data_IF_344155425109
#
_entry.id   IF_344155425109
#
_cell.length_a   1.000
_cell.length_b   1.000
_cell.length_c   1.000
_cell.angle_alpha   90.00
_cell.angle_beta   90.00
_cell.angle_gamma   90.00
#
_symmetry.space_group_name_H-M   'P 1'
#
loop_
_entity.id
_entity.type
_entity.pdbx_description
1 polymer ?
#
# COMPACT_ATOMS: atom_id res chain seq x y z
N UNK A 1 -12.74 9.04 34.00
CA UNK A 1 -11.39 8.69 33.15
C UNK A 1 -11.63 7.02 32.88
N UNK A 2 -11.48 6.62 31.94
CA UNK A 2 -11.22 5.14 31.70
C UNK A 2 -12.61 4.91 30.71
N UNK A 3 -12.19 4.66 29.47
CA UNK A 3 -13.28 3.67 28.82
C UNK A 3 -13.37 4.28 27.38
N UNK A 4 -12.22 4.51 26.76
CA UNK A 4 -12.09 4.43 24.94
C UNK A 4 -10.70 3.99 24.35
N UNK A 5 -10.20 3.20 25.30
CA UNK A 5 -9.13 2.60 24.71
C UNK A 5 -8.85 0.98 24.55
N UNK A 6 -10.06 0.24 24.08
CA UNK A 6 -9.80 -0.74 23.61
C UNK A 6 -10.95 -0.93 22.43
N UNK A 7 -10.59 -0.83 21.23
CA UNK A 7 -11.79 -0.84 19.98
C UNK A 7 -10.60 -1.05 18.20
N UNK A 8 -9.24 -1.01 19.15
CA UNK A 8 -8.43 -1.25 17.81
C UNK A 8 -7.27 -2.05 17.89
N UNK A 9 -7.35 -3.16 17.71
CA UNK A 9 -5.97 -4.47 17.53
C UNK A 9 -4.84 -3.49 16.20
N UNK A 10 -3.74 -2.82 17.57
CA UNK A 10 -2.84 -2.03 16.54
C UNK A 10 -1.89 -2.91 15.93
N UNK A 11 -2.03 -3.09 15.03
CA UNK A 11 -1.65 -4.16 13.60
C UNK A 11 -0.05 -3.39 13.22
N UNK A 12 1.38 -4.35 13.15
CA UNK A 12 2.16 -3.30 12.93
C UNK A 12 1.68 -3.22 11.29
N UNK A 13 2.73 -2.23 10.71
CA UNK A 13 2.18 -1.42 9.36
C UNK A 13 2.96 -0.47 8.75
N UNK A 14 3.77 -1.04 7.46
CA UNK A 14 4.36 -0.33 6.59
C UNK A 14 3.93 0.73 5.79
N UNK A 15 5.01 2.10 5.40
CA UNK A 15 4.48 2.76 4.51
C UNK A 15 5.39 3.45 3.47
N UNK A 16 5.12 3.04 2.29
CA UNK A 16 6.11 3.23 1.09
C UNK A 16 5.64 4.12 0.31
N UNK A 17 6.40 5.29 0.28
CA UNK A 17 6.28 6.51 -0.94
C UNK A 17 6.92 6.17 -2.01
N UNK A 18 5.92 5.89 -3.22
CA UNK A 18 6.48 5.62 -4.67
C UNK A 18 6.51 7.26 -5.26
N UNK A 19 7.03 7.65 -5.95
CA UNK A 19 7.58 8.83 -6.60
C UNK A 19 7.46 8.82 -8.13
N UNK A 20 6.78 9.46 -8.89
CA UNK A 20 6.37 9.37 -10.15
C UNK A 20 6.71 10.88 -11.16
N UNK A 21 7.05 10.64 -12.38
CA UNK A 21 7.37 11.67 -12.75
C UNK A 21 6.38 12.66 -14.19
N UNK A 22 5.85 11.43 -15.14
CA UNK A 22 4.87 11.73 -15.67
C UNK A 22 3.50 11.36 -14.88
N UNK A 23 2.57 10.69 -15.57
CA UNK A 23 1.11 10.16 -15.29
C UNK A 23 1.44 9.59 -14.00
N UNK A 24 -0.43 9.58 -13.44
CA UNK A 24 -0.46 8.95 -12.50
C UNK A 24 -0.46 7.48 -12.81
N UNK A 25 0.23 6.81 -11.96
CA UNK A 25 0.22 5.04 -12.34
C UNK A 25 -0.88 4.78 -11.80
N UNK A 26 -1.51 5.12 -11.00
CA UNK A 26 -2.47 4.03 -10.50
C UNK A 26 -4.16 4.66 -11.63
N UNK A 27 -3.80 5.22 -12.39
CA UNK A 27 -4.83 5.44 -13.59
C UNK A 27 -4.69 4.70 -14.74
N UNK A 28 -3.17 3.88 -14.78
CA UNK A 28 -3.41 2.53 -15.67
C UNK A 28 -4.02 1.80 -15.13
N UNK A 29 -5.04 0.80 -16.21
CA UNK A 29 -5.92 -0.58 -15.88
C UNK A 29 -5.29 -1.97 -15.41
N UNK A 30 -4.01 -2.03 -16.28
CA UNK A 30 -3.20 -3.19 -15.70
C UNK A 30 -2.33 -3.32 -14.61
N UNK A 31 -2.16 -1.69 -14.42
CA UNK A 31 -1.72 -2.03 -12.81
C UNK A 31 -2.80 -2.15 -11.89
N UNK A 32 -4.26 -1.40 -11.78
CA UNK A 32 -4.90 -1.92 -11.11
C UNK A 32 -5.21 -3.48 -10.90
N UNK A 33 -5.30 -3.96 -12.17
CA UNK A 33 -6.02 -5.50 -12.35
C UNK A 33 -4.29 -6.08 -11.84
N UNK A 34 -3.06 -6.11 -11.68
CA UNK A 34 -1.82 -6.85 -11.17
C UNK A 34 -2.16 -6.29 -9.62
N UNK A 35 -2.31 -5.04 -8.87
CA UNK A 35 -2.32 -4.97 -7.89
C UNK A 35 -3.41 -5.24 -6.77
N UNK A 36 -5.26 -5.87 -7.91
CA UNK A 36 -5.62 -6.25 -6.80
C UNK A 36 -5.40 -8.25 -6.92
N UNK A 37 -4.65 -8.96 -7.91
CA UNK A 37 -3.84 -9.97 -7.78
C UNK A 37 -3.07 -10.00 -6.48
N UNK A 38 -2.21 -9.34 -6.46
CA UNK A 38 -1.40 -8.99 -5.62
C UNK A 38 -2.09 -9.25 -3.73
N UNK A 39 -3.28 -7.88 -4.10
CA UNK A 39 -4.34 -7.97 -2.67
C UNK A 39 -4.77 -8.99 -2.44
N UNK A 40 -5.03 -10.42 -2.92
CA UNK A 40 -5.26 -11.43 -2.92
C UNK A 40 -4.81 -12.34 -2.33
N UNK A 41 -3.17 -12.30 -3.04
CA UNK A 41 -2.26 -13.35 -2.57
C UNK A 41 -1.67 -13.14 -1.27
N UNK A 42 -1.86 -11.99 -0.30
CA UNK A 42 -1.06 -11.73 1.17
C UNK A 42 -2.25 -11.64 1.76
N UNK A 43 -1.60 -12.52 3.09
CA UNK A 43 -2.59 -12.56 4.22
C UNK A 43 -2.32 -11.08 5.16
N UNK A 44 -2.65 -9.76 4.41
CA UNK A 44 -3.06 -8.67 5.01
C UNK A 44 -4.31 -7.95 5.52
N UNK A 45 -4.05 -7.72 6.37
CA UNK A 45 -5.58 -6.95 7.00
C UNK A 45 -5.92 -5.80 6.24
N UNK A 46 -5.22 -5.29 6.12
CA UNK A 46 -5.75 -3.80 5.14
C UNK A 46 -4.24 -3.36 4.24
N UNK A 47 -4.72 -3.35 3.07
CA UNK A 47 -3.96 -2.58 2.02
C UNK A 47 -5.04 -0.86 1.14
N UNK A 48 -3.96 -0.38 1.35
CA UNK A 48 -4.15 0.97 0.79
C UNK A 48 -3.21 2.00 0.35
N UNK A 49 -3.41 2.43 -0.96
CA UNK A 49 -3.16 2.81 -1.85
C UNK A 49 -3.56 3.38 -2.30
N UNK A 50 -2.89 5.12 -2.67
CA UNK A 50 -3.59 6.43 -2.99
C UNK A 50 -2.63 6.89 -3.69
N UNK A 51 -2.98 7.83 -4.66
CA UNK A 51 -2.05 9.36 -4.94
C UNK A 51 -1.94 10.19 -3.80
N UNK A 52 -0.96 10.98 -3.85
CA UNK A 52 -0.77 12.12 -2.90
C UNK A 52 -1.36 13.37 -3.81
N UNK A 53 -1.98 14.25 -2.94
CA UNK A 53 -3.23 15.23 -3.73
C UNK A 53 -1.88 16.64 -3.83
N UNK A 54 -1.13 16.49 -2.86
CA UNK A 54 0.10 17.52 -3.51
C UNK A 54 1.08 17.92 -3.86
N UNK A 55 1.33 15.93 -4.12
CA UNK A 55 2.96 15.72 -4.22
C UNK A 55 2.41 14.33 -5.37
N UNK A 56 3.46 14.73 -6.25
CA UNK A 56 3.71 13.30 -7.14
C UNK A 56 4.37 12.24 -7.29
N UNK A 57 3.54 11.59 -5.72
CA UNK A 57 3.95 10.16 -5.24
C UNK A 57 2.76 9.16 -5.27
N UNK A 58 2.80 8.55 -5.07
CA UNK A 58 1.95 7.37 -4.57
C UNK A 58 2.21 6.92 -2.95
N UNK A 59 1.44 6.56 -2.33
CA UNK A 59 1.00 6.49 -0.78
C UNK A 59 0.54 5.01 -0.82
N UNK A 60 1.63 3.69 -0.48
CA UNK A 60 1.09 2.47 -0.38
C UNK A 60 1.07 2.48 1.79
N UNK A 61 0.48 2.13 2.18
CA UNK A 61 0.44 1.38 3.40
C UNK A 61 -0.08 0.09 3.44
N UNK A 62 0.69 -0.75 4.21
CA UNK A 62 0.48 -2.17 4.59
C UNK A 62 0.17 -2.77 5.94
N UNK A 63 -0.64 -3.19 6.58
CA UNK A 63 -1.21 -3.76 7.85
C UNK A 63 -1.58 -4.68 8.15
N UNK A 64 -0.58 -5.65 8.97
CA UNK A 64 -1.59 -6.73 9.22
C UNK A 64 -0.45 -7.36 10.06
N UNK A 65 -0.89 -8.67 10.91
CA UNK A 65 -0.55 -9.61 11.98
C UNK A 65 0.79 -10.00 12.17
N UNK A 66 1.55 -10.17 10.53
CA UNK A 66 2.89 -10.73 10.46
C UNK A 66 4.18 -9.72 9.60
N UNK A 67 4.62 -9.11 10.70
CA UNK A 67 5.81 -7.74 9.94
C UNK A 67 6.09 -8.19 8.68
N UNK A 68 7.07 -9.30 8.69
CA UNK A 68 7.70 -9.92 7.68
C UNK A 68 6.51 -10.01 6.23
N UNK A 69 5.54 -10.18 6.10
CA UNK A 69 4.39 -10.63 5.37
C UNK A 69 4.08 -9.09 4.92
N UNK A 70 3.61 -8.36 5.82
CA UNK A 70 3.06 -7.19 5.20
C UNK A 70 4.83 -6.37 4.61
N UNK A 71 5.68 -6.54 5.27
CA UNK A 71 6.99 -5.81 4.77
C UNK A 71 7.40 -6.66 3.14
N UNK A 72 7.69 -7.59 2.79
CA UNK A 72 7.20 -8.50 1.63
C UNK A 72 6.22 -7.54 0.88
N UNK A 73 4.86 -7.81 0.85
CA UNK A 73 4.05 -7.56 0.24
C UNK A 73 3.82 -5.79 -0.15
N UNK A 74 4.20 -4.94 0.80
CA UNK A 74 4.82 -3.43 0.54
C UNK A 74 5.53 -3.14 -0.56
N UNK A 75 6.62 -3.82 -0.28
CA UNK A 75 8.07 -4.43 -1.71
C UNK A 75 7.49 -4.81 -2.97
N UNK A 76 6.57 -5.52 -2.99
CA UNK A 76 6.34 -6.04 -4.73
C UNK A 76 5.30 -5.02 -4.75
N UNK A 77 4.35 -4.23 -3.97
CA UNK A 77 4.10 -3.59 -4.60
C UNK A 77 4.28 -1.61 -4.98
N UNK A 78 5.27 -1.95 -4.09
CA UNK A 78 6.72 -0.80 -4.98
C UNK A 78 6.86 -0.84 -5.92
N UNK A 79 7.76 -1.95 -5.54
CA UNK A 79 8.51 -2.54 -7.23
C UNK A 79 7.44 -2.11 -8.59
N UNK A 80 5.70 -3.19 -7.99
CA UNK A 80 4.89 -3.38 -9.52
C UNK A 80 4.84 -1.57 -9.74
N UNK A 81 4.28 -0.81 -8.90
CA UNK A 81 4.09 0.64 -8.84
C UNK A 81 5.15 1.26 -9.96
N UNK A 82 6.47 1.05 -9.40
CA UNK A 82 7.64 1.76 -9.39
C UNK A 82 7.98 1.84 -11.58
N UNK A 83 7.48 0.06 -12.09
CA UNK A 83 7.99 -0.04 -13.29
C UNK A 83 6.59 0.84 -13.96
N UNK A 84 5.43 1.76 -13.62
CA UNK A 84 4.86 2.40 -14.26
C UNK A 84 4.40 3.78 -14.18
N UNK A 85 5.92 3.98 -13.09
CA UNK A 85 6.45 5.50 -13.23
C UNK A 85 7.18 6.23 -13.92
N UNK A 86 7.22 5.40 -14.93
CA UNK A 86 7.79 6.04 -16.19
C UNK A 86 7.30 7.76 -16.56
#
# INVERSE_FOLDING_TARGET
MSELSHVFELYPQVVRNIKFTKNNPLENLKLQEELEKINKSYNAERIFIRKSGTEKLVRVMVEGKQKNIITEAAQTIETLISEYCS
#
